data_IF_725238607436
#
_entry.id   IF_725238607436
#
_cell.length_a   1.000
_cell.length_b   1.000
_cell.length_c   1.000
_cell.angle_alpha   90.00
_cell.angle_beta   90.00
_cell.angle_gamma   90.00
#
_symmetry.space_group_name_H-M   'P 1'
#
loop_
_entity.id
_entity.type
_entity.pdbx_description
1 polymer ?
#
# COMPACT_ATOMS: atom_id res chain seq x y z
N UNK A 1 46.45 -52.88 15.32
CA UNK A 1 45.49 -52.91 13.80
C UNK A 1 44.42 -52.51 14.19
N UNK A 2 44.20 -50.86 14.39
CA UNK A 2 44.27 -50.22 12.87
C UNK A 2 43.00 -51.08 11.91
N UNK A 3 41.89 -50.81 11.63
CA UNK A 3 41.09 -50.28 10.65
C UNK A 3 39.56 -50.52 10.86
N UNK A 4 39.02 -49.15 11.61
CA UNK A 4 37.50 -48.90 11.74
C UNK A 4 36.80 -47.81 11.91
N UNK A 5 38.05 -46.68 11.81
CA UNK A 5 37.50 -45.37 11.96
C UNK A 5 37.33 -44.22 10.49
N UNK A 6 37.07 -45.06 9.08
CA UNK A 6 36.96 -43.94 7.81
C UNK A 6 35.37 -44.66 7.36
N UNK A 7 34.91 -45.34 7.79
CA UNK A 7 33.10 -45.32 7.74
C UNK A 7 32.14 -44.99 7.77
N UNK A 8 32.64 -44.30 8.95
CA UNK A 8 31.12 -43.43 10.19
C UNK A 8 31.49 -41.54 9.58
N UNK A 9 33.29 -41.14 9.02
CA UNK A 9 33.30 -39.84 8.75
C UNK A 9 32.98 -39.68 7.47
N UNK A 10 32.80 -40.81 6.26
CA UNK A 10 32.24 -40.28 5.29
C UNK A 10 30.35 -40.44 4.96
N UNK A 11 29.75 -41.09 6.30
CA UNK A 11 28.69 -41.34 5.56
C UNK A 11 27.91 -39.97 6.68
N UNK A 12 28.89 -39.15 7.79
CA UNK A 12 28.57 -38.07 8.35
C UNK A 12 28.57 -36.61 7.36
N UNK A 13 29.34 -37.01 6.81
CA UNK A 13 29.63 -36.05 5.59
C UNK A 13 28.69 -35.95 4.65
N UNK A 14 28.19 -37.20 4.03
CA UNK A 14 26.93 -37.24 3.21
C UNK A 14 26.18 -36.51 3.61
N UNK A 15 25.22 -36.76 4.73
CA UNK A 15 24.32 -36.75 5.28
C UNK A 15 24.12 -34.95 6.01
N UNK A 16 25.62 -34.72 5.65
CA UNK A 16 25.73 -33.15 6.25
C UNK A 16 26.15 -32.25 5.15
N UNK A 17 26.21 -32.83 3.77
CA UNK A 17 26.16 -32.04 2.46
C UNK A 17 24.97 -32.44 1.54
N UNK A 18 24.06 -33.43 2.43
CA UNK A 18 22.66 -32.84 1.95
C UNK A 18 21.85 -31.91 2.35
N UNK A 19 22.35 -31.61 3.42
CA UNK A 19 21.22 -30.69 4.09
C UNK A 19 22.31 -29.50 4.09
N UNK A 20 22.84 -29.20 2.95
CA UNK A 20 23.63 -27.66 2.95
C UNK A 20 23.29 -27.28 1.13
N UNK A 21 22.60 -28.08 0.45
CA UNK A 21 22.37 -27.48 -1.16
C UNK A 21 20.94 -27.16 -1.35
N UNK A 22 19.85 -27.35 0.04
CA UNK A 22 18.46 -26.44 -0.21
C UNK A 22 18.42 -25.23 0.11
N UNK A 23 19.04 -24.85 -0.14
CA UNK A 23 19.31 -23.03 -0.27
C UNK A 23 18.60 -22.22 -1.23
N UNK A 24 17.88 -22.94 -2.30
CA UNK A 24 16.77 -22.59 -2.95
C UNK A 24 15.87 -22.29 -2.17
N UNK A 25 15.71 -20.85 -2.00
CA UNK A 25 13.87 -20.79 -1.45
C UNK A 25 13.33 -20.87 -2.59
N UNK A 26 12.38 -21.78 -2.26
CA UNK A 26 11.13 -22.26 -3.00
C UNK A 26 10.70 -21.06 -3.28
N UNK A 27 10.79 -20.50 -4.51
CA UNK A 27 9.90 -19.48 -5.15
C UNK A 27 8.72 -19.06 -5.01
N UNK A 28 8.45 -18.53 -4.07
CA UNK A 28 6.64 -18.74 -3.85
C UNK A 28 5.96 -18.71 -5.20
N UNK A 29 5.58 -19.35 -6.10
CA UNK A 29 4.62 -19.71 -7.40
C UNK A 29 3.92 -18.26 -7.43
N UNK A 30 3.72 -17.79 -8.75
CA UNK A 30 3.23 -17.29 -8.57
C UNK A 30 1.58 -17.37 -9.07
N UNK A 31 0.53 -16.94 -7.83
CA UNK A 31 -1.01 -17.53 -8.36
C UNK A 31 -1.87 -16.68 -9.69
N UNK A 32 -1.96 -17.04 -10.30
CA UNK A 32 -3.41 -16.40 -10.89
C UNK A 32 -4.90 -16.70 -10.59
N UNK A 33 -5.41 -15.59 -10.64
CA UNK A 33 -7.26 -15.80 -10.18
C UNK A 33 -7.92 -14.78 -10.71
N UNK A 34 -9.07 -15.40 -11.41
CA UNK A 34 -10.08 -14.67 -11.97
C UNK A 34 -10.67 -14.29 -11.04
N UNK A 35 -10.81 -12.84 -10.83
CA UNK A 35 -12.04 -12.24 -9.92
C UNK A 35 -13.50 -12.11 -10.04
N UNK A 36 -14.16 -12.99 -11.28
CA UNK A 36 -14.96 -13.05 -11.62
C UNK A 36 -15.60 -14.37 -10.70
N UNK A 37 -14.60 -15.22 -10.25
CA UNK A 37 -14.88 -16.73 -9.09
C UNK A 37 -14.89 -16.10 -8.12
N UNK A 38 -14.25 -14.93 -6.96
CA UNK A 38 -14.73 -14.61 -5.99
C UNK A 38 -16.15 -14.18 -5.59
N UNK A 39 -16.95 -14.69 -4.86
CA UNK A 39 -18.02 -14.23 -4.01
C UNK A 39 -17.79 -12.37 -4.05
N UNK A 40 -18.94 -12.23 -4.68
CA UNK A 40 -19.31 -10.87 -4.91
C UNK A 40 -20.36 -10.13 -4.51
N UNK A 41 -20.34 -9.12 -3.71
CA UNK A 41 -21.23 -8.31 -2.83
C UNK A 41 -21.49 -6.85 -3.57
N UNK A 42 -22.34 -6.16 -3.54
CA UNK A 42 -22.59 -4.30 -3.70
C UNK A 42 -22.81 -4.22 -1.97
N UNK A 43 -21.87 -3.05 -2.22
CA UNK A 43 -21.92 -2.31 -0.39
C UNK A 43 -22.76 -1.01 -0.73
N UNK A 44 -23.48 -0.87 -0.36
CA UNK A 44 -24.46 -0.11 0.50
C UNK A 44 -23.06 1.38 0.64
N UNK A 45 -23.38 2.95 0.20
CA UNK A 45 -22.45 3.99 0.74
C UNK A 45 -23.29 5.12 1.96
N UNK A 46 -22.90 5.22 2.67
CA UNK A 46 -23.55 6.03 3.66
C UNK A 46 -22.24 7.46 3.43
N UNK A 47 -22.82 8.73 3.24
CA UNK A 47 -22.28 9.25 3.32
C UNK A 47 -22.03 10.13 4.76
N UNK A 48 -20.95 10.34 4.83
CA UNK A 48 -20.15 10.85 6.58
C UNK A 48 -20.62 12.20 6.33
N UNK A 49 -19.63 13.03 5.32
CA UNK A 49 -19.72 14.47 5.41
C UNK A 49 -19.47 14.79 4.02
N UNK A 50 -19.98 16.32 3.68
CA UNK A 50 -19.04 16.89 2.32
C UNK A 50 -17.79 17.48 2.80
N UNK A 51 -16.47 17.12 2.11
CA UNK A 51 -15.60 18.22 2.64
C UNK A 51 -15.97 19.74 1.82
N UNK A 52 -16.03 20.52 2.81
CA UNK A 52 -16.00 21.70 2.42
C UNK A 52 -14.41 22.23 1.87
N UNK A 53 -14.54 23.12 0.81
CA UNK A 53 -13.24 23.71 -0.02
C UNK A 53 -13.23 24.78 -0.73
N UNK A 54 -11.98 25.55 -0.54
CA UNK A 54 -11.72 26.11 -1.93
C UNK A 54 -11.96 25.82 -2.72
N UNK A 55 -12.43 26.31 -3.93
CA UNK A 55 -12.56 25.89 -5.45
C UNK A 55 -11.70 25.70 -6.14
N UNK A 56 -10.96 25.43 -5.59
CA UNK A 56 -9.44 25.22 -6.14
C UNK A 56 -8.75 23.56 -5.65
N UNK A 57 -9.27 22.69 -4.90
CA UNK A 57 -9.44 21.82 -4.13
C UNK A 57 -10.42 20.33 -5.50
N UNK A 58 -9.82 20.26 -6.84
CA UNK A 58 -10.41 19.73 -7.85
C UNK A 58 -10.58 18.16 -7.96
N UNK A 59 -9.69 17.80 -6.93
CA UNK A 59 -9.22 16.19 -6.86
C UNK A 59 -9.65 15.73 -4.94
N UNK A 60 -10.43 14.88 -4.91
CA UNK A 60 -10.47 14.05 -3.31
C UNK A 60 -8.77 14.10 -2.81
N UNK A 61 -8.74 14.49 -1.91
CA UNK A 61 -7.33 14.69 -0.92
C UNK A 61 -7.28 13.09 -0.54
N UNK A 62 -6.55 12.44 0.00
CA UNK A 62 -5.56 11.13 0.32
C UNK A 62 -6.03 11.30 2.06
N UNK A 63 -6.15 10.68 2.83
CA UNK A 63 -5.89 10.78 4.01
C UNK A 63 -5.90 9.52 5.47
N UNK A 64 -5.99 9.86 6.55
CA UNK A 64 -5.43 8.61 7.66
C UNK A 64 -6.61 8.79 8.42
N UNK A 65 -6.80 7.13 8.85
CA UNK A 65 -7.35 6.90 9.94
C UNK A 65 -6.69 6.86 11.44
N UNK A 66 -6.98 7.92 12.43
CA UNK A 66 -6.30 8.20 13.58
C UNK A 66 -7.13 7.59 14.54
N UNK A 67 -6.66 6.36 14.99
CA UNK A 67 -6.81 5.87 16.01
C UNK A 67 -8.83 4.97 15.59
N UNK A 68 -8.77 4.87 14.74
CA UNK A 68 -9.94 4.35 14.09
C UNK A 68 -11.71 5.53 14.60
N UNK A 69 -11.14 6.33 14.78
CA UNK A 69 -12.12 7.70 15.42
C UNK A 69 -11.95 9.01 14.66
N UNK A 70 -11.24 9.29 14.31
CA UNK A 70 -10.97 10.97 13.34
C UNK A 70 -10.36 10.19 11.64
N UNK A 71 -10.94 11.00 11.07
CA UNK A 71 -9.88 11.26 9.82
C UNK A 71 -9.45 12.27 9.41
N UNK A 72 -8.10 12.28 8.59
CA UNK A 72 -7.04 13.32 9.03
C UNK A 72 -6.45 13.58 7.06
N UNK A 73 -7.62 14.98 6.63
CA UNK A 73 -7.42 14.74 4.85
C UNK A 73 -5.76 15.14 5.07
N UNK A 74 -5.16 14.77 4.34
CA UNK A 74 -3.59 14.96 3.77
C UNK A 74 -3.63 15.80 2.30
N UNK A 75 -2.93 16.96 2.17
CA UNK A 75 -3.56 18.13 1.08
C UNK A 75 -1.98 17.44 0.30
N UNK A 76 -1.54 17.37 -0.93
CA UNK A 76 -0.26 17.13 -1.54
C UNK A 76 0.00 18.64 -2.01
N UNK A 77 -0.83 19.46 -2.08
CA UNK A 77 -0.54 20.84 -2.43
C UNK A 77 0.07 21.58 -1.24
N UNK A 78 -0.05 21.02 0.32
CA UNK A 78 -0.15 21.97 1.34
C UNK A 78 0.25 20.95 1.87
N UNK A 79 1.27 20.61 2.41
CA UNK A 79 2.29 19.42 3.62
C UNK A 79 1.91 19.88 5.27
N UNK A 80 1.73 21.57 5.22
CA UNK A 80 1.34 21.83 6.99
C UNK A 80 0.45 21.82 6.94
N UNK A 81 -0.91 21.46 6.15
CA UNK A 81 -2.33 21.68 6.35
C UNK A 81 -2.92 20.40 6.81
N UNK A 82 -3.50 20.10 7.97
CA UNK A 82 -4.03 19.14 8.41
C UNK A 82 -5.71 19.34 8.62
N UNK A 83 -6.42 18.71 7.72
CA UNK A 83 -8.03 19.07 8.37
C UNK A 83 -8.46 17.59 9.03
N UNK A 84 -9.50 17.87 10.08
CA UNK A 84 -10.00 16.34 10.96
C UNK A 84 -11.22 16.83 10.67
N UNK A 85 -11.82 15.35 10.66
CA UNK A 85 -13.36 15.29 10.50
C UNK A 85 -13.77 13.97 11.63
N UNK A 86 -14.41 14.54 12.21
CA UNK A 86 -15.01 13.14 13.20
C UNK A 86 -15.45 11.91 12.50
N UNK A 87 -15.82 10.31 12.69
CA UNK A 87 -16.72 9.66 12.17
C UNK A 87 -18.14 9.81 12.38
N UNK A 88 -18.35 11.36 12.83
CA UNK A 88 -19.69 11.53 13.20
C UNK A 88 -20.05 12.35 12.02
N UNK A 89 -19.56 13.12 11.53
CA UNK A 89 -19.64 13.81 10.10
C UNK A 89 -19.27 15.27 10.58
N UNK A 90 -19.23 15.78 11.69
CA UNK A 90 -19.19 17.40 12.21
C UNK A 90 -17.36 17.17 11.82
N UNK A 91 -16.76 18.47 11.17
CA UNK A 91 -15.63 18.83 11.11
C UNK A 91 -15.24 19.40 12.40
N UNK A 92 -14.14 18.84 12.39
CA UNK A 92 -13.09 18.58 14.18
C UNK A 92 -12.21 20.33 14.42
N UNK A 93 -11.68 20.44 13.08
CA UNK A 93 -10.87 21.28 13.12
C UNK A 93 -9.99 21.72 12.11
N UNK A 94 -9.77 22.73 11.23
CA UNK A 94 -8.54 22.91 10.44
C UNK A 94 -7.13 23.38 10.98
N UNK A 95 -6.27 22.95 11.25
CA UNK A 95 -4.68 22.98 11.84
C UNK A 95 -3.42 23.39 10.77
N UNK A 96 -2.55 23.65 11.08
CA UNK A 96 -1.32 24.03 9.97
C UNK A 96 -0.23 23.65 11.09
N UNK A 97 0.62 22.59 11.09
CA UNK A 97 1.62 22.13 11.60
C UNK A 97 2.85 22.01 11.10
N UNK A 98 3.68 23.12 11.30
CA UNK A 98 5.15 23.41 10.57
C UNK A 98 6.36 23.04 10.94
N UNK A 99 6.24 22.74 12.79
CA UNK A 99 7.33 22.71 12.96
C UNK A 99 7.51 21.75 14.00
N UNK A 100 8.42 20.83 14.50
CA UNK A 100 8.46 19.70 15.58
C UNK A 100 8.16 20.55 16.67
N UNK A 101 8.06 21.44 17.04
CA UNK A 101 7.81 21.80 18.30
C UNK A 101 6.26 22.70 18.40
N UNK A 102 5.53 22.31 17.36
CA UNK A 102 4.34 22.57 17.23
C UNK A 102 3.36 21.76 17.43
N UNK A 103 2.52 22.41 18.47
CA UNK A 103 1.63 21.30 18.85
C UNK A 103 0.03 21.67 18.87
N UNK A 104 -0.73 20.64 18.65
CA UNK A 104 -2.38 21.49 18.67
C UNK A 104 -2.96 20.62 19.58
N UNK A 105 -3.95 21.28 20.23
CA UNK A 105 -5.19 20.69 20.90
C UNK A 105 -6.05 20.19 20.55
N UNK A 106 -6.57 19.34 20.51
CA UNK A 106 -8.02 18.51 20.25
C UNK A 106 -8.72 17.27 21.48
N UNK A 107 -9.20 18.66 22.54
CA UNK A 107 -9.71 17.98 23.65
C UNK A 107 -10.89 16.96 23.95
N UNK A 108 -11.57 16.97 22.90
CA UNK A 108 -12.40 16.37 22.78
C UNK A 108 -12.01 14.98 22.63
N UNK A 109 -10.89 14.64 21.80
CA UNK A 109 -10.19 13.06 21.78
C UNK A 109 -8.87 13.52 22.44
N UNK A 110 -9.16 13.36 23.74
CA UNK A 110 -8.11 13.37 24.66
C UNK A 110 -7.13 11.82 25.08
N UNK A 111 -8.46 10.82 24.66
CA UNK A 111 -8.15 9.18 25.12
C UNK A 111 -7.60 8.64 24.02
N UNK A 112 -7.30 9.46 22.79
CA UNK A 112 -6.44 8.83 21.91
C UNK A 112 -4.94 9.13 21.95
N UNK A 113 -4.14 8.02 22.23
CA UNK A 113 -3.25 7.73 21.90
C UNK A 113 -2.55 7.34 21.10
N UNK A 114 -2.54 7.76 19.93
CA UNK A 114 -1.79 6.78 18.41
C UNK A 114 -1.14 7.36 18.08
N UNK A 115 -0.41 7.16 16.43
CA UNK A 115 0.17 7.63 15.44
C UNK A 115 -0.19 7.69 14.02
N UNK A 116 0.35 8.28 13.63
CA UNK A 116 -0.58 8.39 12.41
C UNK A 116 1.30 8.58 10.92
N UNK A 117 1.41 8.15 9.80
CA UNK A 117 2.40 8.68 9.25
C UNK A 117 2.01 8.88 7.54
N UNK A 118 2.95 10.07 6.69
CA UNK A 118 2.29 9.62 5.26
C UNK A 118 3.57 10.45 4.58
N UNK A 119 4.20 10.00 3.53
CA UNK A 119 5.00 10.74 2.98
C UNK A 119 4.58 11.88 1.48
N UNK A 120 4.32 13.35 2.07
CA UNK A 120 4.05 14.41 1.37
C UNK A 120 4.87 14.36 -0.22
N UNK A 121 3.56 14.12 -1.53
CA UNK A 121 4.60 13.23 -2.59
C UNK A 121 5.17 15.14 -3.33
N UNK A 122 5.10 16.45 -3.30
CA UNK A 122 5.67 17.09 -3.70
C UNK A 122 6.89 17.50 -2.73
N UNK A 123 7.00 17.46 -1.22
CA UNK A 123 8.21 17.64 -0.79
C UNK A 123 9.12 16.48 -0.74
N UNK A 124 8.53 15.25 -0.66
CA UNK A 124 9.83 14.36 -0.21
C UNK A 124 9.96 14.30 1.24
N UNK A 125 8.75 14.89 2.20
CA UNK A 125 8.88 14.38 3.52
C UNK A 125 8.33 13.77 3.77
N UNK A 126 8.82 12.52 4.72
CA UNK A 126 8.13 11.17 5.56
C UNK A 126 7.75 12.55 6.57
N UNK A 127 6.50 12.47 7.18
CA UNK A 127 5.96 12.90 8.51
C UNK A 127 5.42 11.95 9.69
N UNK A 128 5.67 12.15 10.42
CA UNK A 128 5.30 11.37 11.70
C UNK A 128 5.04 11.94 12.57
N UNK A 129 2.99 11.99 12.76
CA UNK A 129 2.28 12.87 13.92
C UNK A 129 1.80 11.26 15.08
N UNK A 130 1.66 12.36 15.96
CA UNK A 130 1.60 11.86 17.27
C UNK A 130 -0.04 12.03 17.79
N UNK A 131 -0.73 11.46 18.26
CA UNK A 131 -1.97 12.17 18.99
C UNK A 131 -1.96 11.37 20.36
N UNK A 132 -1.46 12.09 21.31
CA UNK A 132 -1.29 11.91 22.71
C UNK A 132 -2.17 12.64 23.42
N UNK A 133 -3.33 12.55 24.52
CA UNK A 133 -3.54 13.05 25.81
C UNK A 133 -4.47 14.21 24.98
N UNK A 134 -5.28 14.05 24.35
CA UNK A 134 -5.56 15.58 23.13
C UNK A 134 -4.83 16.59 22.63
N UNK A 135 -3.73 16.16 22.30
CA UNK A 135 -2.72 17.42 21.23
C UNK A 135 -2.00 16.16 20.63
N UNK A 136 -2.01 17.07 19.37
CA UNK A 136 -1.20 16.59 17.73
C UNK A 136 -0.49 16.94 17.78
N UNK A 137 0.90 16.59 17.67
CA UNK A 137 2.10 16.69 17.54
C UNK A 137 2.93 16.40 16.57
N UNK A 138 3.91 16.85 15.53
CA UNK A 138 5.18 16.66 14.89
C UNK A 138 6.20 16.26 15.45
N UNK A 139 6.31 15.02 16.13
CA UNK A 139 7.51 14.25 16.98
C UNK A 139 8.83 14.68 16.03
N UNK A 140 8.87 13.72 14.77
CA UNK A 140 10.21 13.25 13.92
C UNK A 140 9.13 13.41 12.28
N UNK A 141 10.06 14.32 11.79
CA UNK A 141 10.36 13.86 9.73
C UNK A 141 11.70 13.44 9.38
N UNK A 142 11.43 13.10 8.30
CA UNK A 142 12.39 12.48 7.58
C UNK A 142 12.46 12.71 6.13
N UNK A 143 13.54 13.59 5.43
CA UNK A 143 13.54 14.25 4.45
C UNK A 143 13.76 13.00 3.12
N UNK A 144 13.03 12.31 2.29
CA UNK A 144 13.81 11.35 1.61
C UNK A 144 13.97 12.06 0.21
N UNK A 145 14.70 12.94 0.34
CA UNK A 145 15.00 13.75 -1.36
C UNK A 145 16.17 12.47 -1.70
N UNK A 146 16.33 12.11 -2.61
CA UNK A 146 16.89 10.97 -3.23
C UNK A 146 17.06 11.09 -5.17
N UNK A 147 16.91 12.51 -5.33
CA UNK A 147 17.22 12.71 -6.33
C UNK A 147 15.75 11.84 -7.78
N UNK A 148 16.59 10.98 -8.76
CA UNK A 148 15.62 10.34 -9.61
C UNK A 148 15.44 8.80 -7.98
N UNK A 149 15.68 8.81 -7.32
CA UNK A 149 15.03 7.66 -6.34
C UNK A 149 13.94 8.10 -5.56
N UNK A 150 13.83 9.32 -5.45
CA UNK A 150 12.89 10.09 -4.64
C UNK A 150 11.72 9.35 -4.55
N UNK A 151 11.05 8.58 -3.59
CA UNK A 151 10.03 8.01 -3.26
C UNK A 151 8.41 8.82 -3.78
N UNK A 152 7.98 7.72 -4.30
CA UNK A 152 6.25 8.19 -4.72
C UNK A 152 5.28 7.50 -3.60
N UNK A 153 6.14 6.45 -2.68
CA UNK A 153 5.09 6.32 -1.61
C UNK A 153 6.17 5.77 -0.81
N UNK A 154 6.14 5.42 0.77
CA UNK A 154 7.07 5.07 1.71
C UNK A 154 6.16 4.49 2.89
N UNK A 155 6.83 3.73 4.01
CA UNK A 155 6.42 3.36 4.84
C UNK A 155 7.34 3.49 5.65
N UNK A 156 7.27 3.13 7.15
CA UNK A 156 8.37 2.80 7.79
C UNK A 156 8.70 1.63 8.34
N UNK A 157 9.67 1.04 8.73
CA UNK A 157 10.23 -0.44 8.72
C UNK A 157 10.49 -0.66 10.14
N UNK A 158 11.40 0.01 10.99
CA UNK A 158 11.94 0.13 11.90
C UNK A 158 12.03 1.60 11.89
N UNK A 159 13.11 1.58 13.15
CA UNK A 159 13.55 2.94 13.54
C UNK A 159 14.15 3.67 12.29
N UNK A 160 15.27 2.95 11.39
CA UNK A 160 16.28 2.92 10.86
C UNK A 160 16.26 2.88 9.36
N UNK A 161 14.93 2.08 8.98
CA UNK A 161 14.73 1.50 7.44
C UNK A 161 13.08 1.92 7.06
N UNK A 162 13.12 2.56 5.77
CA UNK A 162 12.00 2.66 5.44
C UNK A 162 11.71 1.37 4.00
N UNK A 163 10.52 1.28 3.99
CA UNK A 163 10.58 0.54 2.43
C UNK A 163 9.50 1.44 1.61
N UNK A 164 9.74 1.42 0.50
CA UNK A 164 9.29 2.93 -0.76
C UNK A 164 9.18 2.27 -1.90
N UNK A 165 8.44 2.87 -2.89
CA UNK A 165 8.22 2.80 -4.11
C UNK A 165 8.97 3.45 -4.86
N UNK A 166 9.38 3.27 -5.87
CA UNK A 166 9.86 3.99 -7.23
C UNK A 166 10.14 3.49 -8.40
N UNK A 167 10.47 4.28 -9.22
CA UNK A 167 10.90 3.62 -10.28
C UNK A 167 12.13 3.33 -10.54
N UNK A 168 12.45 1.82 -10.20
CA UNK A 168 14.10 0.99 -10.12
C UNK A 168 14.02 -0.19 -10.85
N UNK A 169 14.97 0.22 -11.76
CA UNK A 169 15.57 -1.14 -12.71
C UNK A 169 15.94 -2.54 -11.92
N UNK A 170 16.33 -2.45 -10.47
CA UNK A 170 16.84 -3.72 -9.86
C UNK A 170 15.88 -4.01 -8.76
N UNK A 171 14.09 -3.82 -8.95
CA UNK A 171 13.38 -4.02 -7.97
C UNK A 171 12.05 -3.37 -8.03
N UNK A 172 10.78 -4.11 -7.79
CA UNK A 172 8.76 -3.38 -7.64
C UNK A 172 9.59 -2.08 -6.56
N UNK A 173 10.15 -2.21 -5.59
CA UNK A 173 10.21 -1.09 -4.46
C UNK A 173 11.47 -1.60 -4.14
N UNK A 174 12.11 -0.45 -2.72
CA UNK A 174 13.14 -0.90 -2.23
C UNK A 174 13.08 -0.21 -0.76
N UNK A 175 14.34 -0.90 0.16
CA UNK A 175 14.49 -0.74 1.16
C UNK A 175 15.34 0.25 1.56
N UNK A 176 15.11 1.65 2.26
CA UNK A 176 16.57 2.58 2.73
C UNK A 176 16.43 2.21 4.01
N UNK A 177 18.21 2.86 4.39
CA UNK A 177 18.63 3.03 5.25
C UNK A 177 19.16 4.07 5.73
N UNK A 178 17.93 4.69 6.80
CA UNK A 178 17.88 6.54 6.47
C UNK A 178 19.49 7.26 6.67
N UNK A 179 20.20 6.74 8.08
CA UNK A 179 21.65 6.86 8.40
C UNK A 179 22.69 7.20 7.41
N UNK A 180 22.49 5.91 6.39
CA UNK A 180 23.68 5.73 5.56
C UNK A 180 23.21 5.62 3.93
N UNK A 181 21.83 6.24 4.18
CA UNK A 181 21.28 6.34 2.79
C UNK A 181 21.05 4.46 1.83
N UNK A 182 21.51 3.75 2.55
CA UNK A 182 21.73 2.34 1.28
C UNK A 182 20.55 2.37 1.06
N UNK A 183 20.39 1.95 -0.39
CA UNK A 183 18.86 1.29 -0.85
C UNK A 183 19.56 -0.40 -0.99
N UNK A 184 18.37 -1.34 -0.98
CA UNK A 184 18.46 -2.39 -1.10
C UNK A 184 16.98 -2.51 -1.79
N UNK A 185 17.36 -2.99 -3.41
CA UNK A 185 15.87 -3.23 -3.90
C UNK A 185 15.30 -4.59 -3.44
N UNK A 186 14.31 -4.55 -3.88
CA UNK A 186 13.46 -6.16 -3.37
C UNK A 186 12.05 -6.16 -4.34
N UNK A 187 11.72 -7.77 -4.45
CA UNK A 187 10.64 -7.55 -5.71
C UNK A 187 11.16 -7.82 -6.78
N UNK A 188 10.85 -8.91 -7.65
CA UNK A 188 10.95 -9.10 -9.01
C UNK A 188 10.09 -8.83 -9.95
N UNK A 189 10.01 -7.77 -10.95
CA UNK A 189 8.99 -7.62 -12.32
C UNK A 189 8.46 -8.75 -12.23
N UNK A 190 7.63 -9.19 -12.41
CA UNK A 190 6.19 -9.82 -12.49
C UNK A 190 6.66 -10.37 -14.39
N UNK A 191 7.64 -9.95 -15.19
CA UNK A 191 7.71 -10.24 -16.67
C UNK A 191 9.11 -10.31 -16.47
N UNK A 192 9.10 -11.40 -18.46
CA UNK A 192 10.71 -11.40 -18.47
C UNK A 192 11.79 -10.29 -18.23
N UNK A 193 12.63 -10.45 -17.53
CA UNK A 193 13.58 -9.62 -16.97
C UNK A 193 14.39 -9.18 -18.21
N UNK A 194 14.45 -9.65 -19.46
CA UNK A 194 15.13 -9.20 -20.60
C UNK A 194 14.71 -7.92 -20.90
N UNK A 195 13.53 -7.13 -20.52
CA UNK A 195 12.75 -6.44 -21.07
C UNK A 195 12.52 -5.03 -20.20
N UNK A 196 13.00 -4.48 -19.35
CA UNK A 196 13.36 -3.47 -18.36
C UNK A 196 13.93 -2.56 -18.73
N UNK A 197 13.63 -1.98 -20.10
CA UNK A 197 13.86 -0.09 -20.20
C UNK A 197 13.82 0.73 -19.40
N UNK A 198 14.49 1.57 -19.26
CA UNK A 198 13.73 2.71 -18.20
C UNK A 198 12.29 3.47 -18.53
N UNK A 199 11.61 3.55 -19.57
CA UNK A 199 10.29 3.29 -19.98
C UNK A 199 9.26 2.55 -19.23
N UNK A 200 9.81 1.66 -18.96
CA UNK A 200 8.75 0.22 -17.93
C UNK A 200 8.48 0.76 -16.83
N UNK A 201 9.18 1.50 -15.68
CA UNK A 201 9.42 1.53 -14.93
C UNK A 201 8.28 1.92 -13.95
N UNK A 202 7.30 3.51 -14.66
CA UNK A 202 6.50 3.99 -14.38
C UNK A 202 4.98 3.00 -13.86
N UNK A 203 5.23 2.24 -15.15
CA UNK A 203 4.13 1.25 -15.50
C UNK A 203 3.73 0.30 -14.01
N UNK A 204 5.27 -0.09 -13.10
CA UNK A 204 5.45 -0.87 -11.93
C UNK A 204 5.51 -0.12 -10.99
N UNK A 205 4.96 0.95 -10.69
CA UNK A 205 4.49 2.20 -9.59
C UNK A 205 3.25 1.19 -9.13
N UNK A 206 3.00 1.59 -8.02
CA UNK A 206 2.31 1.14 -6.80
C UNK A 206 1.40 1.13 -5.49
N UNK A 207 1.03 0.92 -4.83
CA UNK A 207 0.98 1.19 -3.54
C UNK A 207 1.84 0.11 -2.05
N UNK A 208 2.36 0.25 -1.36
CA UNK A 208 2.95 -0.25 -0.16
C UNK A 208 2.30 0.15 1.46
N UNK A 209 2.00 -0.79 1.93
CA UNK A 209 1.50 -0.72 3.01
C UNK A 209 2.24 -1.58 4.38
N UNK A 210 2.22 -1.51 5.60
CA UNK A 210 3.12 -2.36 6.09
C UNK A 210 1.80 -2.88 7.67
N UNK A 211 1.70 -3.84 8.07
CA UNK A 211 1.34 -4.04 9.35
C UNK A 211 2.49 -4.94 10.53
N UNK A 212 2.91 -4.63 11.44
CA UNK A 212 3.86 -5.48 11.87
C UNK A 212 5.20 -5.73 11.48
N UNK A 213 5.41 -7.02 10.86
CA UNK A 213 6.87 -7.43 9.92
C UNK A 213 6.40 -7.69 8.53
N UNK A 214 4.78 -7.53 8.49
CA UNK A 214 4.29 -7.67 7.37
C UNK A 214 4.11 -6.45 6.23
N UNK A 215 3.94 -6.40 5.17
CA UNK A 215 4.53 -5.74 4.09
C UNK A 215 4.04 -6.12 2.79
N UNK A 216 2.79 -5.16 2.34
CA UNK A 216 2.04 -5.39 0.90
C UNK A 216 2.77 -4.32 0.15
N UNK A 217 2.51 -5.26 -1.29
CA UNK A 217 3.01 -4.00 -2.44
C UNK A 217 1.49 -4.36 -3.27
N UNK A 218 1.11 -3.72 -4.01
CA UNK A 218 0.35 -3.66 -5.13
C UNK A 218 0.93 -2.69 -6.24
N UNK A 219 0.40 -3.27 -7.65
CA UNK A 219 0.56 -2.23 -8.82
C UNK A 219 -0.37 -1.48 -9.53
N UNK A 220 -0.33 -0.26 -9.76
CA UNK A 220 -1.47 0.67 -10.36
C UNK A 220 -2.27 0.37 -11.42
N UNK A 221 -1.02 -0.64 -12.42
CA UNK A 221 -1.51 -0.64 -13.95
C UNK A 221 -1.17 -2.30 -14.22
N UNK A 222 -1.03 -3.03 -13.15
CA UNK A 222 -0.85 -4.63 -13.17
C UNK A 222 -1.93 -5.04 -12.01
N UNK A 223 -2.60 -5.90 -12.67
CA UNK A 223 -3.40 -6.48 -11.08
C UNK A 223 -2.97 -7.86 -10.36
N UNK A 224 -1.14 -7.39 -9.75
CA UNK A 224 -0.29 -7.63 -9.30
C UNK A 224 -0.28 -7.21 -7.61
N UNK A 225 0.11 -8.45 -6.63
CA UNK A 225 -0.45 -7.82 -5.20
C UNK A 225 0.89 -8.90 -4.60
N UNK A 226 1.70 -8.51 -4.33
CA UNK A 226 2.59 -9.53 -2.91
C UNK A 226 3.03 -9.21 -2.04
N UNK A 227 3.59 -10.00 -1.13
CA UNK A 227 3.37 -10.01 0.35
C UNK A 227 4.52 -10.44 1.30
N UNK A 228 5.72 -9.75 1.61
CA UNK A 228 6.67 -9.96 2.21
C UNK A 228 6.79 -9.73 4.17
N UNK A 229 8.14 -10.76 4.30
CA UNK A 229 8.17 -10.25 5.71
C UNK A 229 9.51 -10.02 5.84
N UNK A 230 9.40 -8.78 6.65
CA UNK A 230 10.45 -8.13 7.06
C UNK A 230 11.26 -7.95 8.45
N UNK A 231 12.09 -9.11 8.76
CA UNK A 231 12.94 -10.09 10.28
C UNK A 231 14.11 -9.19 9.98
N UNK A 232 15.01 -8.89 11.11
CA UNK A 232 16.12 -8.76 11.55
C UNK A 232 17.12 -8.29 10.11
N UNK A 233 16.05 -7.19 9.58
CA UNK A 233 16.86 -6.73 8.25
C UNK A 233 16.88 -7.63 6.74
N UNK A 234 16.05 -8.87 7.00
CA UNK A 234 16.14 -9.81 6.42
C UNK A 234 14.50 -9.61 5.75
N UNK A 235 14.53 -9.78 4.39
CA UNK A 235 12.87 -9.82 3.47
C UNK A 235 13.25 -11.50 3.00
N UNK A 236 11.50 -11.61 2.97
CA UNK A 236 11.40 -13.15 2.34
C UNK A 236 9.75 -12.62 1.86
N UNK A 237 9.93 -13.41 0.44
CA UNK A 237 8.80 -13.29 0.15
C UNK A 237 7.52 -14.33 0.44
N UNK A 238 6.42 -14.03 0.87
CA UNK A 238 5.53 -15.24 1.38
C UNK A 238 4.55 -15.52 -0.09
N UNK A 239 4.24 -14.55 -0.28
CA UNK A 239 3.50 -14.63 -1.72
C UNK A 239 3.28 -13.70 -3.06
N UNK A 240 2.88 -14.31 -3.89
CA UNK A 240 2.45 -13.02 -4.93
C UNK A 240 1.21 -13.99 -5.74
N UNK A 241 -0.15 -12.83 -5.96
CA UNK A 241 -1.17 -12.77 -6.71
C UNK A 241 -1.39 -11.90 -7.80
N UNK A 242 -1.75 -12.96 -9.14
CA UNK A 242 -2.10 -11.89 -9.79
C UNK A 242 -3.75 -12.16 -10.40
N UNK A 243 -4.12 -10.77 -10.68
CA UNK A 243 -5.92 -11.23 -10.93
C UNK A 243 -6.25 -10.65 -11.98
N UNK A 244 -5.36 -9.99 -12.70
CA UNK A 244 -5.43 -9.35 -14.47
C UNK A 244 -4.41 -9.93 -15.27
N UNK A 245 -4.71 -10.11 -16.62
CA UNK A 245 -3.65 -10.41 -17.09
C UNK A 245 -2.77 -9.24 -17.53
N UNK A 246 -1.14 -9.48 -18.09
CA UNK A 246 -0.56 -8.24 -18.26
C UNK A 246 -0.27 -8.50 -20.09
N UNK A 247 -1.52 -7.57 -20.50
CA UNK A 247 -2.10 -7.50 -21.99
C UNK A 247 -1.37 -6.43 -22.20
N UNK A 248 0.15 -6.18 -23.22
CA UNK A 248 0.93 -5.02 -23.54
C UNK A 248 1.63 -5.89 -24.88
N UNK A 249 2.45 -5.05 -25.35
CA UNK A 249 3.50 -5.28 -26.26
C UNK A 249 4.26 -3.87 -26.66
N UNK A 250 5.36 -4.23 -26.74
CA UNK A 250 6.48 -3.12 -26.84
C UNK A 250 6.39 -2.60 -28.46
N UNK A 251 6.26 -1.82 -28.79
CA UNK A 251 6.28 -0.77 -29.88
C UNK A 251 6.74 0.28 -30.17
N UNK A 252 8.16 0.48 -31.03
CA UNK A 252 8.87 1.36 -31.11
C UNK A 252 10.04 2.18 -29.76
N UNK A 253 10.45 1.31 -28.80
CA UNK A 253 10.86 1.28 -27.28
C UNK A 253 9.60 1.88 -26.32
N UNK A 254 7.99 2.13 -26.74
CA UNK A 254 6.80 2.05 -26.00
C UNK A 254 5.89 0.87 -25.66
N UNK A 255 5.60 1.34 -24.44
CA UNK A 255 4.80 -0.14 -23.80
C UNK A 255 3.48 0.47 -24.52
N UNK A 256 2.91 -0.45 -25.32
CA UNK A 256 1.36 -0.47 -25.72
C UNK A 256 0.62 -1.51 -25.18
N UNK A 257 -0.18 -0.75 -23.66
CA UNK A 257 -1.27 -1.88 -23.74
C UNK A 257 -2.34 -2.16 -24.65
N UNK A 258 -2.80 -3.50 -24.38
CA UNK A 258 -4.18 -3.68 -25.00
C UNK A 258 -5.56 -3.57 -24.72
N UNK A 259 -6.49 -3.34 -25.31
CA UNK A 259 -7.70 -2.80 -25.37
C UNK A 259 -8.49 -3.21 -24.26
N UNK A 260 -7.98 -4.46 -24.12
CA UNK A 260 -8.58 -5.52 -22.29
C UNK A 260 -8.02 -5.44 -21.53
N UNK A 261 -6.61 -4.34 -21.40
CA UNK A 261 -5.88 -4.57 -20.19
C UNK A 261 -7.36 -4.04 -19.24
N UNK A 262 -6.81 -4.76 -17.51
CA UNK A 262 -7.31 -4.69 -16.43
C UNK A 262 -5.72 -3.38 -15.94
N UNK A 263 -6.45 -2.48 -15.73
CA UNK A 263 -5.94 -1.73 -14.76
C UNK A 263 -5.55 -2.53 -13.18
N UNK A 264 -4.78 -2.22 -12.33
CA UNK A 264 -4.37 -2.73 -10.85
C UNK A 264 -5.03 -2.30 -9.80
N UNK A 265 -4.42 -2.31 -8.89
CA UNK A 265 -4.74 -1.76 -7.40
C UNK A 265 -5.15 -0.06 -7.04
N UNK A 266 -5.19 0.87 -6.57
CA UNK A 266 -5.26 2.08 -6.13
C UNK A 266 -4.21 1.74 -5.03
N UNK A 267 -4.67 1.12 -4.26
CA UNK A 267 -4.67 0.77 -2.35
C UNK A 267 -4.66 -0.65 -2.38
N UNK A 268 -3.71 -0.72 -1.19
CA UNK A 268 -3.75 -1.75 -0.42
C UNK A 268 -3.67 -1.58 1.08
N UNK A 269 -4.49 -2.24 1.47
CA UNK A 269 -4.45 -2.18 3.06
C UNK A 269 -4.28 -3.22 4.29
N UNK A 270 -3.60 -3.41 5.25
CA UNK A 270 -3.81 -4.40 5.96
C UNK A 270 -4.84 -3.92 7.25
N UNK A 271 -6.07 -4.62 7.53
CA UNK A 271 -6.56 -4.58 8.49
C UNK A 271 -7.21 -6.11 9.29
N UNK A 272 -6.98 -6.03 10.28
CA UNK A 272 -7.04 -7.37 10.93
C UNK A 272 -6.33 -8.84 10.25
N UNK A 273 -6.36 -9.82 9.81
CA UNK A 273 -6.25 -10.69 9.52
C UNK A 273 -6.21 -10.42 7.53
N UNK A 274 -6.62 -9.43 7.22
CA UNK A 274 -6.97 -9.09 5.76
C UNK A 274 -5.62 -8.43 5.12
N UNK A 275 -5.70 -8.48 4.13
CA UNK A 275 -5.13 -7.16 2.94
C UNK A 275 -6.22 -6.58 2.32
N UNK A 276 -6.89 -5.44 2.01
CA UNK A 276 -7.95 -5.17 1.59
C UNK A 276 -7.49 -4.33 0.48
N UNK A 277 -7.75 -4.01 -0.76
CA UNK A 277 -7.49 -3.24 -1.92
C UNK A 277 -8.31 -2.66 -2.60
N UNK A 278 -8.30 -1.10 -3.51
CA UNK A 278 -8.79 -0.77 -3.73
C UNK A 278 -8.69 -1.26 -5.30
N UNK A 279 -9.03 -2.31 -6.34
CA UNK A 279 -8.80 -2.63 -7.09
C UNK A 279 -9.91 -1.23 -8.44
N UNK A 280 -9.04 -0.81 -9.19
CA UNK A 280 -9.77 0.04 -10.37
C UNK A 280 -10.07 -1.04 -11.72
N UNK A 281 -9.66 -2.16 -11.87
CA UNK A 281 -10.09 -3.25 -12.99
C UNK A 281 -10.70 -3.02 -14.24
N UNK A 282 -10.14 -1.48 -15.04
CA UNK A 282 -10.74 -1.01 -15.83
C UNK A 282 -10.15 -0.87 -16.99
N UNK A 283 -10.77 -1.25 -17.96
CA UNK A 283 -9.99 -0.51 -19.45
C UNK A 283 -9.83 0.61 -19.47
N UNK A 284 -8.35 1.25 -19.13
CA UNK A 284 -8.48 2.28 -19.59
C UNK A 284 -8.15 2.82 -21.13
N UNK A 285 -8.29 2.21 -21.88
CA UNK A 285 -9.15 2.53 -23.51
C UNK A 285 -10.66 2.58 -24.00
N UNK A 286 -11.29 2.31 -22.67
CA UNK A 286 -12.49 1.77 -22.88
C UNK A 286 -13.90 2.97 -22.52
N UNK A 287 -14.24 3.70 -23.02
CA UNK A 287 -15.78 4.46 -22.80
C UNK A 287 -16.50 4.09 -21.63
N UNK A 288 -16.02 3.00 -21.22
CA UNK A 288 -17.33 2.70 -19.72
C UNK A 288 -16.85 3.18 -18.67
N UNK A 289 -17.90 3.95 -18.06
CA UNK A 289 -17.96 4.50 -16.96
C UNK A 289 -17.81 3.29 -15.66
N UNK A 290 -17.06 2.66 -15.29
CA UNK A 290 -16.34 2.26 -14.31
C UNK A 290 -16.60 2.11 -12.79
N UNK A 291 -17.06 1.53 -12.16
CA UNK A 291 -16.91 1.95 -10.73
C UNK A 291 -16.20 0.64 -9.50
N UNK A 292 -15.24 1.40 -9.04
CA UNK A 292 -14.11 0.38 -8.43
C UNK A 292 -14.30 -0.87 -7.58
N UNK A 293 -14.20 -1.40 -7.14
CA UNK A 293 -14.28 -2.80 -6.11
C UNK A 293 -13.03 -3.17 -5.12
N UNK A 294 -13.42 -3.15 -4.13
CA UNK A 294 -12.63 -3.22 -3.00
C UNK A 294 -12.61 -5.36 -3.69
N UNK A 295 -11.47 -5.87 -3.16
CA UNK A 295 -10.80 -6.65 -3.29
C UNK A 295 -10.08 -7.28 -2.46
N UNK A 296 -10.62 -8.14 -1.40
CA UNK A 296 -10.02 -8.82 0.17
C UNK A 296 -9.24 -10.05 -0.21
N UNK A 297 -7.96 -9.86 0.08
CA UNK A 297 -6.77 -10.64 0.18
C UNK A 297 -6.80 -11.52 1.76
N UNK A 298 -6.76 -12.71 1.61
CA UNK A 298 -6.15 -13.39 3.22
C UNK A 298 -4.41 -12.87 3.23
N UNK A 299 -4.26 -12.27 4.60
CA UNK A 299 -3.19 -12.18 4.52
C UNK A 299 -2.03 -13.25 4.74
N UNK A 300 -2.17 -14.17 5.07
CA UNK A 300 -1.05 -15.47 5.01
C UNK A 300 -0.82 -16.09 3.55
N UNK A 301 -1.88 -16.45 3.04
CA UNK A 301 -1.98 -16.86 1.53
C UNK A 301 -2.09 -16.33 0.22
N UNK A 302 -2.41 -14.71 0.26
CA UNK A 302 -2.75 -14.02 -0.46
C UNK A 302 -3.95 -14.59 -1.56
N UNK A 303 -4.92 -15.02 -1.33
CA UNK A 303 -6.29 -15.45 -2.01
C UNK A 303 -6.99 -14.51 -1.42
N UNK A 304 -7.44 -14.22 -2.86
CA UNK A 304 -9.23 -13.40 -3.06
C UNK A 304 -10.11 -14.10 -2.12
N UNK A 305 -10.67 -14.21 -1.31
CA UNK A 305 -12.01 -14.18 -0.35
C UNK A 305 -12.65 -13.59 -0.54
N UNK A 306 -13.03 -12.34 -1.34
CA UNK A 306 -14.41 -11.62 -0.93
C UNK A 306 -14.25 -10.29 -2.24
N UNK A 307 -15.05 -9.73 -2.57
CA UNK A 307 -14.68 -8.85 -3.84
C UNK A 307 -15.96 -7.84 -3.45
N UNK A 308 -16.11 -6.85 -3.22
CA UNK A 308 -17.35 -5.94 -3.15
C UNK A 308 -17.28 -4.76 -4.24
N UNK A 309 -18.70 -5.01 -4.85
CA UNK A 309 -18.39 -3.47 -5.87
C UNK A 309 -19.56 -2.00 -5.50
N UNK A 310 -18.49 -1.38 -5.12
CA UNK A 310 -18.81 -0.02 -5.24
C UNK A 310 -19.37 0.72 -5.72
N UNK A 311 -20.60 1.56 -5.51
CA UNK A 311 -21.77 2.10 -6.33
C UNK A 311 -20.88 3.33 -7.14
N UNK A 312 -19.93 3.92 -6.42
CA UNK A 312 -19.14 5.27 -7.24
C UNK A 312 -18.10 4.83 -7.20
N UNK A 313 -17.02 5.57 -8.45
CA UNK A 313 -15.50 5.42 -8.47
C UNK A 313 -15.02 6.44 -7.48
N UNK A 314 -14.42 5.54 -6.84
CA UNK A 314 -13.29 5.90 -5.58
C UNK A 314 -12.39 6.68 -5.68
N UNK A 315 -11.55 7.61 -5.06
CA UNK A 315 -10.13 8.32 -4.95
C UNK A 315 -9.28 7.51 -4.29
N UNK A 316 -9.60 7.36 -3.29
CA UNK A 316 -8.59 6.90 -1.56
C UNK A 316 -9.79 6.16 -0.86
N UNK A 317 -9.23 5.41 -0.12
CA UNK A 317 -9.64 4.36 1.01
C UNK A 317 -8.77 4.24 2.02
N UNK A 318 -9.75 4.02 3.29
CA UNK A 318 -9.11 2.92 4.05
C UNK A 318 -9.79 2.61 4.81
N UNK A 319 -9.03 1.34 5.95
CA UNK A 319 -10.42 0.68 6.20
C UNK A 319 -10.20 0.60 8.07
N UNK A 320 -10.75 0.36 8.83
CA UNK A 320 -10.76 0.63 10.50
C UNK A 320 -9.56 -0.80 10.66
N UNK A 321 -9.65 -0.73 12.33
CA UNK A 321 -7.90 -1.72 12.67
C UNK A 321 -8.96 -3.16 12.02
N UNK A 322 -10.26 -3.04 12.42
CA UNK A 322 -10.74 -4.85 12.69
C UNK A 322 -11.33 -5.24 10.87
N UNK A 323 -11.28 -4.17 9.98
CA UNK A 323 -11.73 -4.46 8.72
C UNK A 323 -13.24 -4.62 8.79
N UNK A 324 -13.62 -4.11 9.78
CA UNK A 324 -15.42 -3.74 9.45
C UNK A 324 -16.11 -2.46 8.63
N UNK A 325 -15.16 -1.71 8.93
CA UNK A 325 -15.51 -0.57 8.32
C UNK A 325 -14.64 -0.07 6.83
N UNK A 326 -14.94 0.19 5.33
CA UNK A 326 -14.09 0.77 4.93
C UNK A 326 -14.92 2.54 4.91
N UNK A 327 -13.53 3.57 4.75
CA UNK A 327 -13.78 4.74 4.49
C UNK A 327 -13.21 5.07 3.48
N UNK A 328 -13.54 6.41 2.69
CA UNK A 328 -13.59 6.70 1.58
C UNK A 328 -13.77 7.98 1.14
N UNK A 329 -12.90 8.82 0.20
CA UNK A 329 -13.15 9.89 -0.69
C UNK A 329 -13.28 9.84 -1.94
N UNK A 330 -13.98 10.35 -2.29
CA UNK A 330 -14.81 10.34 -3.91
C UNK A 330 -15.18 11.65 -4.26
N UNK A 331 -15.31 12.63 -5.84
CA UNK A 331 -15.57 13.17 -6.17
C UNK A 331 -16.77 12.80 -7.11
N UNK A 332 -17.67 13.34 -6.48
CA UNK A 332 -18.76 13.36 -7.33
C UNK A 332 -18.83 14.13 -8.89
N UNK A 333 -19.90 13.89 -9.55
CA UNK A 333 -20.04 14.05 -11.00
C UNK A 333 -20.32 15.59 -11.20
N UNK A 334 -20.58 16.85 -10.48
CA UNK A 334 -20.66 18.05 -9.98
C UNK A 334 -19.48 18.67 -9.61
N UNK A 335 -18.73 17.88 -9.09
CA UNK A 335 -17.16 18.27 -8.45
C UNK A 335 -17.11 18.24 -7.09
N UNK A 336 -18.17 17.89 -6.57
CA UNK A 336 -18.56 17.85 -5.21
C UNK A 336 -18.05 16.52 -4.33
N UNK A 337 -17.15 17.38 -3.35
CA UNK A 337 -15.80 16.03 -2.86
C UNK A 337 -16.49 15.35 -1.30
N UNK A 338 -16.54 14.06 -1.29
CA UNK A 338 -17.52 13.22 -0.33
C UNK A 338 -16.88 12.99 0.94
N UNK A 339 -16.48 12.40 2.40
CA UNK A 339 -16.25 11.23 2.67
C UNK A 339 -17.58 10.42 3.21
N UNK A 340 -17.46 9.05 2.89
CA UNK A 340 -18.25 7.94 2.91
C UNK A 340 -17.35 6.79 3.91
N UNK A 341 -18.83 6.13 4.26
CA UNK A 341 -18.36 5.27 4.94
C UNK A 341 -19.33 3.48 3.73
N UNK A 342 -18.46 2.70 3.91
CA UNK A 342 -19.05 1.27 3.69
C UNK A 342 -18.63 0.54 4.63
N UNK A 343 -20.50 -0.74 5.16
CA UNK A 343 -19.81 -1.36 6.37
C UNK A 343 -19.52 -2.82 5.62
N UNK A 344 -18.63 -3.33 6.02
CA UNK A 344 -17.99 -4.51 5.73
C UNK A 344 -18.87 -5.53 5.66
N UNK A 345 -19.13 -6.52 5.02
CA UNK A 345 -19.54 -7.78 6.20
C UNK A 345 -18.34 -8.49 6.63
N UNK A 346 -19.05 -9.47 7.59
CA UNK A 346 -17.91 -10.26 8.39
C UNK A 346 -17.52 -11.24 7.46
N UNK A 347 -16.09 -11.41 7.46
CA UNK A 347 -15.55 -12.71 6.71
C UNK A 347 -15.26 -13.55 7.78
N UNK A 348 -15.13 -14.82 6.74
CA UNK A 348 -14.81 -16.10 7.54
C UNK A 348 -13.58 -16.56 8.62
#
# INVERSE_FOLDING_TARGET
>A
MMKTYWLHIIFIAFFLLQTACDGSEKASKRRVVSLEEVPTITLPMETITRIEGEKYELTAPDFQLVGDTLIALLYSQNASLLRFYSLAGEPVTRTDIRKKTDTYSIPRYSFLNTSFSFLHPTTNIFYEYEVKDGNLSLPNYVRMRMGEHSPKGAVRLDEENFAFIGFFQNGLWGVWHEPTRMLKFAGNYPVAQEYTPISYLPYYEGRIDISGNQIAYASYQFGYISSYRYINKKLTKLWETQVSDFLYKEKGGELVFDPNHKTGFIEAYFAGDYIYTLYNGYDDFSDETSTNSIVVFSRDKGEPIARYILPEAISYMKFDSKGANAYATYTAEMGEVYIVRFRLPALP
#
